data_IF_861271197203
#
_entry.id   IF_861271197203
#
_cell.length_a   1.000
_cell.length_b   1.000
_cell.length_c   1.000
_cell.angle_alpha   90.00
_cell.angle_beta   90.00
_cell.angle_gamma   90.00
#
_symmetry.space_group_name_H-M   'P 1'
#
loop_
_entity.id
_entity.type
_entity.pdbx_description
1 polymer ?
#
# COMPACT_ATOMS: atom_id res chain seq x y z
N UNK A 1 -34.81 4.81 2.42
CA UNK A 1 -33.60 4.03 1.41
C UNK A 1 -32.63 4.66 1.82
N UNK A 2 -31.68 4.86 2.87
CA UNK A 2 -30.50 5.46 3.30
C UNK A 2 -29.93 4.61 3.90
N UNK A 3 -28.64 3.98 3.82
CA UNK A 3 -27.56 3.40 4.54
C UNK A 3 -26.17 4.39 4.28
N UNK A 4 -26.56 5.16 5.47
CA UNK A 4 -25.22 6.22 5.43
C UNK A 4 -24.18 4.99 6.35
N UNK A 5 -23.19 4.39 5.62
CA UNK A 5 -22.53 3.69 5.72
C UNK A 5 -21.85 4.92 6.35
N UNK A 6 -21.53 5.01 7.68
CA UNK A 6 -20.68 5.91 8.14
C UNK A 6 -18.86 4.91 8.54
N UNK A 7 -18.37 5.21 7.26
CA UNK A 7 -16.85 4.10 8.00
C UNK A 7 -16.43 5.55 8.76
N UNK A 8 -16.50 5.10 10.26
CA UNK A 8 -15.89 5.58 11.55
C UNK A 8 -14.56 5.48 11.30
N UNK A 9 -13.63 6.32 10.75
CA UNK A 9 -12.20 6.43 10.47
C UNK A 9 -11.92 6.13 12.09
N UNK A 10 -11.77 4.39 12.24
CA UNK A 10 -11.32 4.27 13.65
C UNK A 10 -10.30 5.28 14.39
N UNK A 11 -10.13 5.84 14.85
CA UNK A 11 -8.85 6.92 15.68
C UNK A 11 -7.80 5.55 15.66
N UNK A 12 -6.93 5.89 14.93
CA UNK A 12 -5.53 5.45 14.55
C UNK A 12 -5.04 5.81 15.98
N UNK A 13 -5.81 5.98 17.54
CA UNK A 13 -4.48 5.52 18.91
C UNK A 13 -4.42 4.44 18.57
N UNK A 14 -3.24 3.44 18.35
CA UNK A 14 -2.86 2.08 18.47
C UNK A 14 -2.63 1.93 19.68
N UNK A 15 -2.97 2.14 20.68
CA UNK A 15 -2.68 1.51 22.01
C UNK A 15 -1.52 0.80 21.94
N UNK A 16 -0.50 1.51 22.39
CA UNK A 16 1.34 0.71 22.58
C UNK A 16 1.13 -1.27 22.61
N UNK A 17 0.62 -1.60 21.92
CA UNK A 17 1.27 -3.01 22.19
C UNK A 17 2.89 -3.12 21.41
N UNK A 18 3.85 -1.74 22.16
CA UNK A 18 4.96 -1.97 21.92
C UNK A 18 5.91 -3.05 22.16
N UNK A 19 6.61 -3.80 20.95
CA UNK A 19 7.59 -4.63 21.75
C UNK A 19 8.36 -4.04 23.10
N UNK A 20 8.48 -5.40 24.21
CA UNK A 20 9.15 -5.48 24.97
C UNK A 20 10.60 -4.68 25.56
N UNK A 21 11.12 -3.96 24.74
CA UNK A 21 12.20 -2.88 25.03
C UNK A 21 11.88 -1.70 25.76
N UNK A 22 12.80 -0.65 25.76
CA UNK A 22 12.46 0.47 26.35
C UNK A 22 11.88 1.41 25.43
N UNK A 23 10.78 2.05 25.37
CA UNK A 23 10.40 3.13 24.37
C UNK A 23 11.19 3.78 23.75
N UNK A 24 11.18 3.98 22.61
CA UNK A 24 12.73 5.03 21.91
C UNK A 24 12.13 7.04 22.05
N UNK A 25 13.12 7.21 22.35
CA UNK A 25 12.58 8.62 22.27
C UNK A 25 12.01 9.52 21.32
N UNK A 26 10.51 9.78 21.48
CA UNK A 26 10.43 10.49 20.22
C UNK A 26 10.43 11.85 20.01
N UNK A 27 10.66 12.10 18.27
CA UNK A 27 10.78 13.70 18.24
C UNK A 27 9.25 14.44 18.35
N UNK A 28 8.81 15.08 19.01
CA UNK A 28 7.95 15.33 19.28
C UNK A 28 7.35 17.03 18.06
N UNK A 29 6.57 17.43 17.72
CA UNK A 29 6.20 18.34 16.93
C UNK A 29 4.81 18.46 16.86
N UNK A 30 3.99 19.41 17.30
CA UNK A 30 2.89 19.87 16.80
C UNK A 30 2.08 20.44 15.53
N UNK A 31 2.86 20.51 14.49
CA UNK A 31 2.51 20.94 13.26
C UNK A 31 1.57 20.28 12.78
N UNK A 32 1.10 19.32 13.12
CA UNK A 32 0.17 18.18 11.90
C UNK A 32 -0.56 17.08 13.39
N UNK A 33 -1.67 16.97 13.42
CA UNK A 33 -2.51 16.08 13.97
C UNK A 33 -2.14 14.85 14.35
N UNK A 34 -1.48 13.92 13.59
CA UNK A 34 -1.08 12.79 13.23
C UNK A 34 0.59 12.67 12.66
N UNK A 35 1.00 11.72 13.04
CA UNK A 35 2.52 11.39 12.89
C UNK A 35 3.02 11.93 11.29
N UNK A 36 3.99 12.37 10.89
CA UNK A 36 4.19 13.13 9.74
C UNK A 36 5.69 12.73 9.55
N UNK A 37 5.89 12.93 7.90
CA UNK A 37 7.43 12.88 8.05
C UNK A 37 7.87 14.18 7.93
N UNK A 38 9.32 14.26 8.93
CA UNK A 38 10.07 14.99 9.48
C UNK A 38 11.35 14.71 9.87
N UNK A 39 12.26 14.90 8.52
CA UNK A 39 13.98 14.05 8.74
C UNK A 39 14.29 14.82 9.46
N UNK A 40 15.27 13.83 11.16
CA UNK A 40 15.94 14.41 11.99
C UNK A 40 17.58 14.26 11.95
N UNK A 41 18.17 15.34 12.16
CA UNK A 41 19.55 15.16 12.13
C UNK A 41 20.20 13.82 12.39
N UNK A 42 19.92 12.95 13.25
CA UNK A 42 20.34 11.83 13.88
C UNK A 42 19.94 10.65 12.81
N UNK A 43 19.30 10.79 11.72
CA UNK A 43 19.11 9.68 10.78
C UNK A 43 20.45 9.50 10.32
N UNK A 44 20.91 8.07 10.46
CA UNK A 44 22.05 7.84 9.61
C UNK A 44 21.93 7.15 7.94
N UNK A 45 22.73 7.44 7.05
CA UNK A 45 22.47 6.84 5.68
C UNK A 45 21.89 5.26 5.55
N UNK A 46 22.42 4.06 6.84
CA UNK A 46 22.22 2.73 6.77
C UNK A 46 20.35 2.98 7.29
N UNK A 47 20.13 3.48 8.58
CA UNK A 47 18.93 3.65 8.57
C UNK A 47 17.48 4.45 7.63
N UNK A 48 18.41 5.34 6.67
CA UNK A 48 17.55 5.71 5.46
C UNK A 48 17.11 5.03 4.28
N UNK A 49 18.25 3.91 4.12
CA UNK A 49 18.40 2.79 3.32
C UNK A 49 17.30 1.69 3.70
N UNK A 50 17.29 1.67 4.83
CA UNK A 50 16.15 0.33 5.95
C UNK A 50 14.78 0.77 5.93
N UNK A 51 14.59 2.38 5.77
CA UNK A 51 13.84 3.29 5.98
C UNK A 51 13.06 3.04 4.48
N UNK A 52 14.03 3.53 3.30
CA UNK A 52 13.45 3.30 1.97
C UNK A 52 12.88 1.72 1.29
N UNK A 53 13.63 1.01 2.29
CA UNK A 53 13.35 -1.09 1.94
C UNK A 53 11.48 -0.84 2.53
N UNK A 54 11.65 -0.40 3.85
CA UNK A 54 10.25 -0.39 4.56
C UNK A 54 9.11 0.49 3.94
N UNK A 55 9.07 1.67 3.95
CA UNK A 55 8.35 1.92 3.28
C UNK A 55 8.11 1.83 1.55
N UNK A 56 9.36 1.32 1.12
CA UNK A 56 8.49 0.40 -0.29
C UNK A 56 7.50 -0.49 -0.08
N UNK A 57 7.48 -1.18 0.68
CA UNK A 57 6.39 -2.08 1.14
C UNK A 57 5.09 -1.49 1.37
N UNK A 58 4.70 -0.12 1.89
CA UNK A 58 4.33 0.70 2.11
C UNK A 58 3.57 1.28 0.80
N UNK A 59 4.70 1.58 0.05
CA UNK A 59 4.27 2.27 -1.41
C UNK A 59 3.59 1.24 -2.59
N UNK A 60 3.91 0.13 -2.39
CA UNK A 60 3.41 -0.78 -3.03
C UNK A 60 2.24 -1.25 -3.26
N UNK A 61 1.92 -0.62 -4.28
CA UNK A 61 0.28 -0.81 -5.28
C UNK A 61 0.11 -2.36 -4.78
N UNK A 62 -1.00 -2.78 -4.76
CA UNK A 62 -1.75 -4.08 -4.31
C UNK A 62 -2.70 -4.23 -5.37
N UNK A 63 -3.03 -4.43 -6.26
CA UNK A 63 -4.67 -4.49 -7.30
C UNK A 63 -5.58 -5.32 -6.23
N UNK A 64 -5.67 -5.86 -4.98
CA UNK A 64 -6.77 -6.75 -4.64
C UNK A 64 -7.41 -7.62 -5.29
N UNK A 65 -7.41 -8.62 -5.42
CA UNK A 65 -8.41 -9.26 -6.67
C UNK A 65 -7.75 -10.48 -7.68
N UNK A 66 -8.71 -11.35 -8.09
CA UNK A 66 -8.29 -12.11 -8.92
C UNK A 66 -7.95 -11.48 -10.28
N UNK A 67 -7.59 -12.57 -11.11
CA UNK A 67 -6.44 -12.21 -12.28
C UNK A 67 -7.71 -11.59 -13.45
N UNK A 68 -8.68 -12.22 -13.49
CA UNK A 68 -9.50 -11.33 -14.54
C UNK A 68 -9.40 -10.39 -15.13
N UNK A 69 -9.57 -9.26 -15.90
CA UNK A 69 -9.50 -8.21 -16.36
C UNK A 69 -11.36 -7.88 -16.83
N UNK A 70 -11.53 -6.38 -16.24
CA UNK A 70 -12.75 -6.09 -16.58
C UNK A 70 -13.20 -6.51 -17.60
N UNK A 71 -12.74 -6.72 -18.92
CA UNK A 71 -13.11 -6.49 -19.99
C UNK A 71 -13.54 -5.19 -20.66
N UNK A 72 -13.71 -4.88 -21.78
CA UNK A 72 -13.57 -3.26 -22.41
C UNK A 72 -14.91 -2.89 -22.00
N UNK A 73 -15.08 -1.24 -21.63
CA UNK A 73 -15.83 -0.22 -21.03
C UNK A 73 -16.35 -0.75 -20.03
N UNK A 74 -16.15 -1.92 -19.25
CA UNK A 74 -15.95 -1.95 -18.09
C UNK A 74 -15.59 -0.88 -16.65
N UNK A 75 -16.00 -0.12 -15.65
CA UNK A 75 -15.30 0.40 -14.55
C UNK A 75 -15.62 -0.30 -13.63
N UNK A 76 -14.13 -0.06 -12.41
CA UNK A 76 -14.30 -0.80 -11.31
C UNK A 76 -13.67 0.79 -10.23
N UNK A 77 -14.50 0.88 -9.31
CA UNK A 77 -14.55 1.82 -8.45
C UNK A 77 -14.49 0.85 -6.85
N UNK A 78 -13.38 1.35 -5.72
CA UNK A 78 -12.98 0.33 -4.82
C UNK A 78 -12.28 1.44 -4.04
N UNK A 79 -12.43 1.44 -2.95
CA UNK A 79 -12.16 1.41 -1.35
C UNK A 79 -11.17 0.52 -1.14
N UNK A 80 -9.57 0.69 -0.98
CA UNK A 80 -8.33 -0.50 -0.66
C UNK A 80 -8.02 0.05 0.93
N UNK A 81 -8.14 -0.77 1.74
CA UNK A 81 -7.36 -0.70 3.13
C UNK A 81 -5.68 -1.45 3.19
N UNK A 82 -4.99 -1.05 3.50
CA UNK A 82 -3.69 -1.92 3.64
C UNK A 82 -3.08 -1.31 4.77
N UNK A 83 -2.66 -2.71 5.91
CA UNK A 83 -2.09 -2.21 7.35
C UNK A 83 -0.31 -3.14 6.73
N UNK A 84 0.67 -2.24 6.41
CA UNK A 84 1.77 -2.73 6.61
C UNK A 84 2.84 -3.38 8.24
N UNK A 85 2.55 -4.38 8.65
CA UNK A 85 3.96 -4.17 10.21
C UNK A 85 5.20 -3.76 10.13
N UNK A 86 5.02 -2.36 11.10
CA UNK A 86 6.83 -1.75 10.86
C UNK A 86 7.09 -2.34 12.51
N UNK A 87 8.38 -1.79 12.63
CA UNK A 87 8.89 -1.60 13.76
C UNK A 87 9.61 -0.24 14.00
N UNK A 88 8.12 0.46 14.95
CA UNK A 88 8.17 1.91 14.94
C UNK A 88 9.54 2.25 16.12
N UNK A 89 10.41 1.83 16.48
CA UNK A 89 10.90 1.66 17.59
C UNK A 89 12.21 1.92 16.91
N UNK A 90 12.77 1.43 15.71
CA UNK A 90 13.81 2.00 14.92
C UNK A 90 14.05 3.27 14.54
N UNK A 91 15.54 3.46 14.62
CA UNK A 91 15.65 4.52 13.91
C UNK A 91 15.41 5.03 12.38
N UNK A 92 15.36 4.12 12.20
CA UNK A 92 14.26 4.14 10.73
C UNK A 92 13.26 4.47 10.30
N UNK A 93 12.09 4.62 11.25
CA UNK A 93 11.08 4.91 11.20
C UNK A 93 11.10 6.34 12.30
N UNK A 94 11.52 6.13 13.31
CA UNK A 94 11.40 7.14 14.72
C UNK A 94 12.38 8.34 13.64
N UNK A 95 13.73 8.23 13.53
CA UNK A 95 14.14 9.49 12.91
C UNK A 95 13.43 9.99 11.26
N UNK A 96 12.66 9.44 10.60
CA UNK A 96 11.92 9.88 9.36
C UNK A 96 10.50 10.82 10.13
N UNK A 97 10.37 10.42 11.15
CA UNK A 97 8.84 11.20 11.57
C UNK A 97 8.83 11.60 13.05
N UNK A 98 8.26 12.69 12.31
CA UNK A 98 7.50 13.52 13.97
C UNK A 98 6.23 12.94 14.58
N UNK A 99 5.99 13.24 15.89
CA UNK A 99 5.14 12.65 16.47
C UNK A 99 3.86 14.21 17.51
N UNK A 100 2.95 14.04 17.20
CA UNK A 100 1.50 15.19 17.61
C UNK A 100 2.22 15.53 19.43
N UNK A 101 2.32 13.92 20.12
CA UNK A 101 2.66 13.90 21.53
C UNK A 101 3.64 13.31 21.85
N UNK A 102 4.26 13.35 22.92
CA UNK A 102 5.37 12.13 23.24
C UNK A 102 5.14 10.59 23.36
N UNK A 103 3.39 10.94 23.93
CA UNK A 103 2.56 9.25 23.69
C UNK A 103 2.18 9.12 22.36
N UNK A 104 2.01 9.80 20.89
CA UNK A 104 1.37 9.63 19.80
C UNK A 104 2.66 8.86 19.26
N UNK A 105 2.86 7.57 19.81
CA UNK A 105 3.79 6.76 18.77
C UNK A 105 3.04 6.65 17.09
N UNK A 106 3.59 5.76 16.19
CA UNK A 106 3.29 5.71 15.39
C UNK A 106 2.64 4.09 14.88
N UNK A 107 2.88 3.56 15.69
CA UNK A 107 2.36 1.83 16.45
C UNK A 107 2.76 1.36 15.56
N UNK A 108 2.78 -0.28 15.23
CA UNK A 108 3.49 -1.25 14.96
C UNK A 108 3.00 -1.90 13.47
N UNK A 109 2.20 -0.49 12.64
CA UNK A 109 1.63 -1.20 11.09
C UNK A 109 1.09 0.57 11.36
N UNK A 110 1.57 0.75 10.00
CA UNK A 110 1.29 1.88 8.94
C UNK A 110 -0.11 1.43 8.33
N UNK A 111 -1.32 1.93 8.66
CA UNK A 111 -2.84 1.72 7.78
C UNK A 111 -2.45 2.95 6.73
N UNK A 112 -3.02 2.46 5.49
CA UNK A 112 -3.59 3.47 4.40
C UNK A 112 -4.68 3.27 3.79
N UNK A 113 -5.78 4.14 3.92
CA UNK A 113 -6.78 4.17 2.99
C UNK A 113 -6.70 4.28 1.58
N UNK A 114 -7.28 3.67 0.23
CA UNK A 114 -7.17 4.55 -0.84
C UNK A 114 -8.11 3.89 -1.75
N UNK A 115 -8.53 5.24 -2.36
CA UNK A 115 -9.69 4.75 -3.71
C UNK A 115 -8.82 4.53 -4.95
N UNK A 116 -9.54 3.92 -5.49
CA UNK A 116 -9.03 3.33 -7.26
C UNK A 116 -10.10 3.20 -7.62
N UNK A 117 -9.82 3.30 -9.34
CA UNK A 117 -10.37 3.49 -10.28
C UNK A 117 -9.34 2.76 -11.43
N UNK A 118 -10.17 1.53 -12.15
CA UNK A 118 -10.09 0.85 -12.91
C UNK A 118 -10.94 0.96 -14.02
N UNK A 119 -10.37 0.76 -15.41
CA UNK A 119 -10.93 0.62 -16.54
C UNK A 119 -10.66 -0.44 -17.06
N UNK A 120 -11.46 -0.83 -17.89
CA UNK A 120 -11.35 -2.09 -18.87
C UNK A 120 -11.17 -1.41 -20.23
N UNK A 121 -9.92 -1.09 -20.81
CA UNK A 121 -9.51 -0.05 -22.27
C UNK A 121 -9.86 -1.60 -23.40
N UNK A 122 -9.27 -3.02 -23.32
CA UNK A 122 -9.59 -3.60 -23.89
C UNK A 122 -10.22 -5.25 -22.78
N UNK A 123 -10.39 -6.48 -23.74
CA UNK A 123 -11.01 -7.70 -23.09
C UNK A 123 -9.70 -8.35 -22.60
N UNK A 124 -8.63 -7.61 -22.38
CA UNK A 124 -7.51 -8.17 -22.04
C UNK A 124 -6.33 -7.43 -21.02
N UNK A 125 -6.62 -5.81 -21.10
CA UNK A 125 -5.91 -4.90 -20.53
C UNK A 125 -7.22 -3.78 -19.57
N UNK A 126 -6.62 -3.99 -18.57
CA UNK A 126 -7.30 -3.30 -17.67
C UNK A 126 -5.97 -1.71 -17.30
N UNK A 127 -6.50 -0.54 -16.97
CA UNK A 127 -5.88 0.85 -16.52
C UNK A 127 -6.30 1.27 -15.20
N UNK A 128 -5.59 0.92 -14.26
CA UNK A 128 -6.02 1.87 -12.97
C UNK A 128 -5.19 3.31 -13.00
N UNK A 129 -5.77 4.02 -12.23
CA UNK A 129 -5.33 5.32 -11.15
C UNK A 129 -6.42 5.34 -9.98
N UNK A 130 -5.24 5.64 -8.88
CA UNK A 130 -5.64 5.22 -7.41
C UNK A 130 -4.82 6.76 -6.76
N UNK A 131 -5.19 7.07 -5.66
CA UNK A 131 -4.59 7.90 -4.20
C UNK A 131 -5.08 7.67 -2.80
N UNK A 132 -5.04 8.53 -2.29
CA UNK A 132 -5.68 9.13 -0.28
C UNK A 132 -4.38 9.89 -0.09
N UNK A 133 -4.89 10.27 0.96
CA UNK A 133 -4.32 10.95 1.60
C UNK A 133 -4.60 10.15 2.95
N UNK A 134 -3.03 10.94 4.16
CA UNK A 134 -3.29 10.47 5.52
C UNK A 134 -3.65 11.92 6.37
N UNK A 135 -4.34 11.80 6.67
CA UNK A 135 -5.42 13.04 7.43
C UNK A 135 -5.08 13.36 8.54
N UNK A 136 -4.83 14.62 8.63
CA UNK A 136 -3.86 14.96 9.80
C UNK A 136 -2.75 15.53 9.58
N UNK A 137 -2.19 14.45 8.87
CA UNK A 137 -0.39 14.61 8.26
C UNK A 137 0.25 14.95 6.99
N UNK A 138 1.64 15.62 6.91
CA UNK A 138 1.91 16.06 5.52
C UNK A 138 2.09 15.20 4.33
N UNK A 139 1.17 13.85 4.47
CA UNK A 139 1.78 12.92 3.25
C UNK A 139 0.84 12.08 2.79
N UNK A 140 0.53 11.66 1.29
CA UNK A 140 -0.57 11.16 0.90
C UNK A 140 0.41 10.17 0.03
N UNK A 141 -0.59 9.38 -1.04
CA UNK A 141 -0.18 8.17 -1.73
C UNK A 141 -1.17 8.40 -3.10
N UNK A 142 -0.25 8.42 -4.56
CA UNK A 142 -0.67 8.11 -5.61
C UNK A 142 -0.26 7.19 -6.67
N UNK A 143 -0.88 6.67 -7.74
CA UNK A 143 -0.16 5.76 -8.79
C UNK A 143 -1.17 5.70 -9.46
N UNK A 144 -0.50 5.01 -10.51
CA UNK A 144 -1.26 4.15 -12.06
C UNK A 144 -0.96 2.75 -11.70
N UNK A 145 -1.60 1.64 -12.62
CA UNK A 145 -1.56 0.70 -12.76
C UNK A 145 -2.12 -0.27 -13.71
N UNK A 146 -1.47 -1.51 -14.45
CA UNK A 146 -2.26 -2.13 -15.14
C UNK A 146 -2.23 -3.49 -15.26
N UNK A 147 -3.59 -4.03 -15.37
CA UNK A 147 -3.34 -5.78 -15.54
C UNK A 147 -3.81 -6.30 -16.74
N UNK A 148 -2.99 -7.17 -16.97
CA UNK A 148 -2.85 -7.00 -18.48
C UNK A 148 -2.91 -9.02 -18.50
N UNK A 149 -4.06 -9.50 -18.81
CA UNK A 149 -4.46 -10.98 -18.82
C UNK A 149 -3.66 -11.92 -20.07
N UNK A 150 -2.80 -12.39 -19.10
CA UNK A 150 -1.82 -13.37 -20.25
C UNK A 150 -2.75 -14.88 -20.41
N UNK A 151 -3.17 -15.60 -19.42
CA UNK A 151 -4.61 -16.16 -19.58
C UNK A 151 -5.64 -16.32 -19.05
N UNK A 152 -7.01 -16.71 -19.63
CA UNK A 152 -7.99 -16.37 -19.26
C UNK A 152 -8.49 -18.14 -18.75
N UNK A 153 -9.41 -18.06 -17.89
CA UNK A 153 -10.31 -18.99 -17.66
C UNK A 153 -11.27 -18.94 -18.35
N UNK A 154 -11.53 -20.99 -19.26
CA UNK A 154 -12.47 -20.94 -20.06
C UNK A 154 -12.61 -23.02 -19.99
N UNK A 155 -13.08 -23.10 -20.79
CA UNK A 155 -13.48 -24.98 -21.11
C UNK A 155 -12.32 -25.55 -20.59
N UNK A 156 -10.88 -24.90 -21.67
CA UNK A 156 -9.67 -26.02 -21.88
C UNK A 156 -8.73 -25.48 -20.56
N UNK A 157 -9.35 -24.30 -20.00
CA UNK A 157 -8.42 -23.50 -19.00
C UNK A 157 -8.76 -23.34 -17.73
N UNK A 158 -8.44 -24.05 -16.36
CA UNK A 158 -8.99 -23.98 -15.19
C UNK A 158 -8.77 -22.92 -14.82
N UNK A 159 -7.84 -21.86 -15.05
CA UNK A 159 -7.26 -20.84 -14.25
C UNK A 159 -6.87 -19.37 -15.16
N UNK A 160 -6.77 -18.54 -14.70
CA UNK A 160 -6.59 -16.98 -15.17
C UNK A 160 -5.49 -16.75 -14.90
N UNK A 161 -4.73 -16.39 -15.56
CA UNK A 161 -3.31 -15.67 -15.32
C UNK A 161 -2.84 -14.26 -15.49
N UNK A 162 -2.55 -13.48 -15.15
CA UNK A 162 -2.46 -11.87 -15.06
C UNK A 162 -1.21 -11.16 -15.22
N UNK A 163 -0.12 -10.47 -15.65
CA UNK A 163 0.74 -9.72 -15.24
C UNK A 163 0.23 -8.19 -15.01
N UNK A 164 0.69 -7.75 -13.56
CA UNK A 164 0.43 -6.42 -12.63
C UNK A 164 1.28 -5.65 -12.72
N UNK A 165 1.98 -4.59 -13.90
CA UNK A 165 3.06 -3.82 -13.28
C UNK A 165 1.86 -2.45 -12.73
N UNK A 166 2.94 -1.71 -11.88
CA UNK A 166 2.26 -0.46 -11.35
C UNK A 166 3.89 0.68 -10.53
N UNK A 167 2.95 1.95 -10.39
CA UNK A 167 4.10 2.84 -10.12
C UNK A 167 3.44 3.39 -9.27
N UNK A 168 3.98 4.09 -8.33
CA UNK A 168 3.60 4.82 -6.89
C UNK A 168 4.26 5.95 -6.81
N UNK A 169 3.99 7.35 -6.07
CA UNK A 169 4.76 8.18 -5.57
C UNK A 169 3.87 8.71 -4.12
N UNK A 170 4.72 8.85 -3.25
CA UNK A 170 4.52 9.92 -1.98
C UNK A 170 4.32 11.23 -2.49
N UNK A 171 3.25 11.42 -2.27
CA UNK A 171 2.85 12.84 -2.18
C UNK A 171 3.22 13.89 -1.09
N UNK A 172 3.50 15.12 -0.63
CA UNK A 172 3.12 16.02 0.51
C UNK A 172 4.53 16.43 0.86
N UNK A 173 5.48 15.64 1.63
CA UNK A 173 6.71 16.04 2.33
C UNK A 173 7.28 16.59 1.58
N UNK A 174 8.18 17.94 1.86
CA UNK A 174 9.11 18.70 1.29
C UNK A 174 10.46 17.45 1.39
N UNK A 175 10.67 17.49 2.86
CA UNK A 175 12.24 16.55 3.04
C UNK A 175 12.34 15.16 2.49
N UNK A 176 11.28 14.55 1.97
CA UNK A 176 11.60 13.07 1.01
C UNK A 176 10.51 12.92 -0.05
N UNK A 177 11.41 12.69 -0.84
CA UNK A 177 10.71 12.35 -2.05
C UNK A 177 10.55 10.62 -2.01
N UNK A 178 10.03 9.60 -2.12
CA UNK A 178 10.00 8.42 -2.37
C UNK A 178 9.03 8.08 -3.63
N UNK A 179 9.55 6.97 -4.25
CA UNK A 179 8.72 6.36 -5.37
C UNK A 179 8.96 4.55 -5.53
N UNK A 180 7.70 4.05 -5.68
CA UNK A 180 7.67 2.89 -5.96
C UNK A 180 7.43 2.52 -7.05
N UNK A 181 8.28 1.10 -7.98
CA UNK A 181 7.65 0.40 -9.43
C UNK A 181 7.49 -0.88 -8.99
N UNK A 182 6.63 -1.54 -9.29
CA UNK A 182 6.61 -2.99 -8.62
C UNK A 182 6.17 -3.90 -10.21
N UNK A 183 5.94 -5.47 -10.51
CA UNK A 183 5.21 -6.04 -10.94
C UNK A 183 5.38 -7.40 -10.72
N UNK A 184 3.99 -7.96 -10.94
CA UNK A 184 3.68 -8.76 -10.28
C UNK A 184 3.09 -10.14 -11.37
N UNK A 185 3.26 -11.24 -11.22
CA UNK A 185 2.74 -12.28 -11.83
C UNK A 185 1.24 -13.01 -10.76
N UNK A 186 0.43 -13.14 -11.04
CA UNK A 186 -0.14 -13.93 -10.53
C UNK A 186 -1.61 -15.01 -11.14
N UNK A 187 -2.15 -15.94 -10.31
CA UNK A 187 -2.72 -17.24 -11.14
C UNK A 187 -4.47 -17.11 -10.15
N UNK A 188 -5.16 -17.10 -10.49
CA UNK A 188 -6.25 -17.12 -10.11
C UNK A 188 -7.57 -18.60 -10.58
N UNK A 189 -8.14 -18.58 -9.70
CA UNK A 189 -9.65 -19.94 -10.09
C UNK A 189 -10.65 -19.49 -9.86
N UNK A 190 -11.87 -18.80 -10.61
CA UNK A 190 -13.13 -18.25 -10.07
C UNK A 190 -13.84 -19.69 -10.11
N UNK A 191 -14.42 -19.73 -8.66
CA UNK A 191 -15.24 -21.02 -8.57
C UNK A 191 -16.63 -20.55 -8.22
N UNK A 192 -17.53 -19.96 -9.12
CA UNK A 192 -18.44 -19.48 -8.93
C UNK A 192 -18.21 -18.01 -8.78
N UNK A 193 -18.99 -17.41 -7.31
CA UNK A 193 -18.80 -15.90 -6.93
C UNK A 193 -17.03 -15.65 -5.82
N UNK A 194 -16.47 -16.84 -5.90
CA UNK A 194 -15.21 -16.79 -4.91
C UNK A 194 -14.44 -16.96 -5.45
N UNK A 195 -13.06 -16.43 -5.88
CA UNK A 195 -12.00 -16.96 -6.87
C UNK A 195 -10.53 -16.83 -5.87
N UNK A 196 -10.28 -17.87 -5.05
CA UNK A 196 -9.05 -17.69 -5.09
C UNK A 196 -7.50 -17.11 -5.87
N UNK A 197 -6.70 -16.70 -5.45
CA UNK A 197 -5.57 -15.86 -6.15
C UNK A 197 -4.25 -16.05 -5.35
N UNK A 198 -3.22 -15.99 -5.72
CA UNK A 198 -2.16 -15.84 -5.47
C UNK A 198 -0.76 -15.59 -6.87
N UNK A 199 0.25 -14.84 -6.12
CA UNK A 199 1.39 -14.50 -7.32
C UNK A 199 2.40 -13.73 -6.29
N UNK A 200 3.20 -13.56 -7.60
CA UNK A 200 4.81 -13.80 -6.67
C UNK A 200 5.32 -11.97 -7.54
N UNK A 201 5.95 -11.07 -6.37
CA UNK A 201 6.05 -9.71 -7.27
C UNK A 201 7.76 -9.35 -7.09
N UNK A 202 8.02 -8.31 -7.88
CA UNK A 202 9.58 -7.49 -7.73
C UNK A 202 8.76 -6.19 -7.35
N UNK A 203 9.83 -5.70 -6.78
CA UNK A 203 9.83 -4.40 -6.34
C UNK A 203 10.97 -3.33 -6.67
N UNK A 204 10.88 -2.25 -7.11
CA UNK A 204 11.85 -1.21 -6.42
C UNK A 204 11.54 0.39 -6.23
N UNK A 205 12.21 0.64 -5.38
CA UNK A 205 11.59 2.04 -4.66
C UNK A 205 13.13 2.95 -4.82
N UNK A 206 13.49 3.99 -4.51
CA UNK A 206 13.90 4.93 -4.60
C UNK A 206 13.25 5.74 -3.41
N UNK A 207 14.00 6.40 -2.61
CA UNK A 207 13.94 7.42 -1.66
C UNK A 207 15.34 8.87 -2.00
N UNK A 208 14.61 10.29 -2.07
CA UNK A 208 15.50 11.22 -1.71
C UNK A 208 15.36 11.97 -0.97
N UNK A 209 16.42 12.30 0.04
CA UNK A 209 16.26 13.11 1.21
C UNK A 209 15.83 14.34 0.33
N UNK A 210 15.42 16.01 1.11
CA UNK A 210 15.42 16.90 0.73
C UNK A 210 15.38 18.04 2.08
N UNK A 211 15.89 17.37 2.77
CA UNK A 211 15.83 18.30 4.25
C UNK A 211 16.75 19.00 4.52
N UNK A 212 16.79 19.79 4.78
CA UNK A 212 18.06 21.07 5.00
C UNK A 212 18.94 21.12 6.29
N UNK A 213 18.38 19.86 7.02
CA UNK A 213 19.10 19.53 8.67
C UNK A 213 19.70 18.43 8.24
N UNK A 214 19.72 17.69 7.32
CA UNK A 214 20.12 16.10 6.95
C UNK A 214 20.50 16.26 5.42
N UNK A 215 22.27 15.49 4.65
CA UNK A 215 22.38 15.58 3.57
C UNK A 215 22.95 13.87 3.26
N UNK A 216 21.74 13.06 2.80
CA UNK A 216 22.21 11.67 2.58
C UNK A 216 21.44 11.86 1.02
N UNK A 217 22.78 11.21 0.71
CA UNK A 217 22.84 10.09 -0.64
C UNK A 217 21.68 10.02 -1.14
N UNK A 218 20.82 9.80 -2.11
CA UNK A 218 19.62 8.95 -2.92
C UNK A 218 19.70 7.48 -2.47
N UNK A 219 18.53 6.87 -1.93
CA UNK A 219 18.54 5.16 -0.92
C UNK A 219 17.69 4.80 -2.48
N UNK A 220 18.20 3.50 -2.59
CA UNK A 220 17.29 2.23 -3.71
C UNK A 220 17.03 1.02 -2.73
N UNK A 221 16.05 0.47 -2.90
CA UNK A 221 15.50 -0.59 -2.22
C UNK A 221 14.85 -1.79 -3.67
N UNK A 222 15.22 -2.93 -3.68
CA UNK A 222 15.07 -3.99 -4.66
C UNK A 222 14.53 -5.05 -3.44
N UNK A 223 13.30 -5.50 -4.06
CA UNK A 223 13.12 -7.02 -3.03
C UNK A 223 12.22 -7.66 -4.19
N UNK A 224 11.61 -8.63 -3.38
CA UNK A 224 10.95 -9.97 -4.34
C UNK A 224 9.78 -10.27 -3.03
N UNK A 225 8.34 -11.07 -3.40
CA UNK A 225 7.68 -10.77 -2.33
C UNK A 225 6.70 -12.14 -3.16
N UNK A 226 5.73 -12.79 -2.31
CA UNK A 226 5.18 -13.38 -2.74
C UNK A 226 3.22 -13.38 -1.40
N UNK A 227 2.59 -13.29 -2.30
CA UNK A 227 1.05 -13.08 -1.50
C UNK A 227 -0.14 -13.97 -1.99
N UNK A 228 -0.98 -14.19 -1.43
CA UNK A 228 -2.25 -15.07 -1.52
C UNK A 228 -3.22 -14.28 -1.11
N UNK A 229 -4.46 -14.43 -1.94
CA UNK A 229 -5.79 -13.68 -1.49
C UNK A 229 -7.10 -14.64 -1.98
N UNK A 230 -8.41 -13.56 -1.31
CA UNK A 230 -9.63 -14.61 -1.95
C UNK A 230 -10.26 -12.77 -2.65
N UNK A 231 -10.69 -13.29 -3.62
CA UNK A 231 -11.96 -12.51 -4.16
C UNK A 231 -13.03 -12.78 -3.90
N UNK A 232 -14.37 -11.94 -3.84
CA UNK A 232 -15.45 -12.42 -3.92
C UNK A 232 -15.92 -11.52 -4.54
N UNK A 233 -17.00 -11.91 -5.53
CA UNK A 233 -17.96 -11.04 -6.48
C UNK A 233 -19.30 -11.49 -6.51
N UNK A 234 -20.58 -10.57 -6.34
CA UNK A 234 -21.73 -10.88 -6.10
C UNK A 234 -22.22 -9.58 -7.12
N UNK A 235 -22.55 -9.95 -8.50
CA UNK A 235 -23.18 -9.15 -9.42
C UNK A 235 -22.00 -7.94 -9.03
N UNK A 236 -22.90 -6.86 -9.43
CA UNK A 236 -21.53 -5.45 -9.21
C UNK A 236 -21.00 -5.55 -8.09
N UNK A 237 -20.99 -5.90 -7.12
CA UNK A 237 -20.32 -5.61 -5.76
C UNK A 237 -18.73 -6.86 -5.28
N UNK A 238 -17.44 -6.16 -5.31
CA UNK A 238 -16.49 -7.08 -5.08
C UNK A 238 -15.75 -6.58 -3.55
N UNK A 239 -15.54 -7.92 -2.85
CA UNK A 239 -15.05 -7.91 -2.15
C UNK A 239 -13.22 -8.47 -2.11
N UNK A 240 -12.76 -7.80 -1.84
CA UNK A 240 -11.24 -8.78 -1.65
C UNK A 240 -10.67 -8.88 -0.18
N UNK A 241 -9.63 -9.74 0.02
CA UNK A 241 -8.57 -9.92 1.15
C UNK A 241 -7.43 -10.62 0.65
N UNK A 242 -6.15 -10.16 1.21
CA UNK A 242 -4.92 -10.11 0.80
C UNK A 242 -3.82 -10.38 2.33
N UNK A 243 -3.23 -11.28 2.19
CA UNK A 243 -1.36 -11.27 2.92
C UNK A 243 -0.80 -11.35 2.03
N UNK A 244 0.36 -10.46 2.12
CA UNK A 244 1.52 -10.23 1.37
C UNK A 244 2.78 -10.61 2.51
N UNK A 245 3.83 -11.12 2.47
CA UNK A 245 5.09 -10.95 2.89
C UNK A 245 5.76 -11.12 1.61
N UNK A 246 7.06 -10.14 2.10
CA UNK A 246 8.44 -9.42 1.50
C UNK A 246 9.11 -8.97 2.82
N UNK A 247 9.71 -7.45 2.70
CA UNK A 247 10.72 -7.02 3.59
C UNK A 247 9.50 -7.26 4.83
N UNK A 248 8.52 -6.48 4.56
CA UNK A 248 7.18 -6.24 5.55
C UNK A 248 6.04 -7.37 5.17
N UNK A 249 5.40 -7.60 6.23
CA UNK A 249 4.26 -8.46 6.39
C UNK A 249 2.96 -7.25 6.06
N UNK A 250 2.52 -7.62 5.04
CA UNK A 250 1.17 -6.59 5.03
C UNK A 250 -0.34 -7.08 4.86
N UNK A 251 -1.72 -7.13 5.36
CA UNK A 251 -2.84 -7.31 5.07
C UNK A 251 -3.34 -6.19 4.41
N UNK A 252 -4.61 -6.45 3.64
CA UNK A 252 -5.21 -5.58 2.70
C UNK A 252 -6.48 -6.53 2.59
N UNK A 253 -7.14 -5.34 2.48
CA UNK A 253 -8.89 -5.18 2.35
C UNK A 253 -9.04 -4.44 1.08
N UNK A 254 -10.34 -5.18 0.64
CA UNK A 254 -11.05 -4.01 -0.74
C UNK A 254 -12.24 -4.23 -0.49
N UNK A 255 -13.37 -3.37 -0.76
CA UNK A 255 -14.45 -2.99 -1.36
C UNK A 255 -14.98 -2.18 -2.28
N UNK A 256 -15.43 -2.52 -3.33
CA UNK A 256 -16.31 -1.97 -4.21
C UNK A 256 -17.20 -2.81 -5.06
N UNK A 257 -17.67 -1.29 -6.40
CA UNK A 257 -17.92 -2.17 -7.43
C UNK A 257 -17.89 -1.96 -8.80
N UNK A 258 -18.17 -3.09 -9.51
CA UNK A 258 -18.45 -2.90 -10.86
C UNK A 258 -19.30 -3.36 -12.01
N UNK A 259 -18.97 -1.97 -13.03
CA UNK A 259 -20.38 -2.32 -13.97
C UNK A 259 -19.91 -1.57 -15.52
#
# INVERSE_FOLDING_TARGET
MTLVATLAAAPASAQYAGNAGAAPHLHVSDAYSSCFFDLHPELTKEQFEEFTAELGSILRFRQLGDTATLGMGNVDISMQFTSTRIDDSKGAWNNTMSHPAADHYLGGSISFPRVVARFGVTDRVDVGAWGGLSPGSNYGLVGADTKIALVRQGADRPVSVSIRPSITSLLGPSEVWAGNASIDVSVSRALGALSPYAGVATTASLAVERAEDVDLDPATAAGSLAYAGLSYRWRAFVLSAEVEKGTLVSYAFRIGTRF
#
